data_IF_226501260894
#
_entry.id   IF_226501260894
#
_cell.length_a   1.000
_cell.length_b   1.000
_cell.length_c   1.000
_cell.angle_alpha   90.00
_cell.angle_beta   90.00
_cell.angle_gamma   90.00
#
_symmetry.space_group_name_H-M   'P 1'
#
loop_
_entity.id
_entity.type
_entity.pdbx_description
1 polymer ?
#
# COMPACT_ATOMS: atom_id res chain seq x y z
N UNK A 1 0.16 41.76 40.23
CA UNK A 1 0.55 41.73 41.84
C UNK A 1 2.16 41.71 41.91
N UNK A 2 2.30 41.94 43.15
CA UNK A 2 3.42 41.80 43.76
C UNK A 2 4.15 40.92 44.05
N UNK A 3 5.42 40.22 44.11
CA UNK A 3 5.44 39.24 44.53
C UNK A 3 4.83 37.86 45.56
N UNK A 4 5.28 38.96 46.52
CA UNK A 4 4.03 38.17 47.69
C UNK A 4 2.48 37.95 47.75
N UNK A 5 1.74 39.03 47.14
CA UNK A 5 0.49 39.32 47.47
C UNK A 5 -0.03 37.71 46.89
N UNK A 6 -1.30 37.54 47.86
CA UNK A 6 -1.68 36.27 47.31
C UNK A 6 -2.98 36.20 46.53
N UNK A 7 -3.59 36.41 45.66
CA UNK A 7 -4.81 36.64 45.04
C UNK A 7 -6.02 35.97 44.81
N UNK A 8 -7.46 36.38 45.43
CA UNK A 8 -8.66 35.32 45.18
C UNK A 8 -8.56 34.36 44.43
N UNK A 9 -8.23 35.05 43.36
CA UNK A 9 -8.65 34.48 41.83
C UNK A 9 -7.02 34.05 41.22
N UNK A 10 -6.27 33.48 40.10
CA UNK A 10 -5.89 33.13 39.38
C UNK A 10 -5.38 34.41 38.55
N UNK A 11 -4.16 35.09 38.62
CA UNK A 11 -3.55 36.29 37.90
C UNK A 11 -2.65 36.07 37.06
N UNK A 12 -3.00 36.51 35.86
CA UNK A 12 -2.53 36.43 34.53
C UNK A 12 -1.02 36.94 34.45
N UNK A 13 -0.89 37.74 35.29
CA UNK A 13 0.64 37.81 35.21
C UNK A 13 1.19 38.64 36.79
N UNK A 14 2.22 38.54 37.37
CA UNK A 14 3.07 39.08 38.59
C UNK A 14 4.32 39.81 38.29
N UNK A 15 3.85 41.31 38.86
CA UNK A 15 5.37 42.34 38.86
C UNK A 15 6.86 41.56 39.30
N UNK A 16 7.94 41.47 38.31
CA UNK A 16 9.56 40.95 38.76
C UNK A 16 10.24 42.55 38.63
N UNK A 17 10.79 42.83 39.28
CA UNK A 17 12.18 42.89 39.04
C UNK A 17 13.35 42.43 38.16
N UNK A 18 13.55 43.11 37.25
CA UNK A 18 15.01 42.41 36.81
C UNK A 18 15.84 43.47 36.28
N UNK A 19 16.86 43.11 36.02
CA UNK A 19 17.92 44.06 35.75
C UNK A 19 18.25 43.56 33.93
N UNK A 20 18.13 44.65 33.71
CA UNK A 20 17.89 45.22 32.22
C UNK A 20 18.81 45.81 31.52
N UNK A 21 20.40 45.05 30.98
CA UNK A 21 20.97 45.86 30.30
C UNK A 21 20.36 47.29 29.25
N UNK A 22 21.01 48.26 28.37
CA UNK A 22 20.96 49.20 28.15
C UNK A 22 21.75 48.51 27.34
N UNK A 23 21.12 48.57 25.90
CA UNK A 23 21.56 48.14 24.42
C UNK A 23 22.57 49.45 24.10
N UNK A 24 22.20 50.90 24.84
CA UNK A 24 23.40 51.36 23.84
C UNK A 24 24.25 51.95 24.91
N UNK A 25 24.70 51.81 26.00
CA UNK A 25 25.29 51.55 26.90
C UNK A 25 26.21 50.55 27.80
N UNK A 26 27.35 50.66 28.95
CA UNK A 26 27.50 49.69 29.98
C UNK A 26 26.32 49.43 31.22
N UNK A 27 25.60 50.38 31.59
CA UNK A 27 24.91 50.37 32.83
C UNK A 27 23.52 49.67 32.38
N UNK A 28 23.21 49.21 33.45
CA UNK A 28 21.99 48.10 33.61
C UNK A 28 20.91 48.83 34.91
N UNK A 29 20.10 48.75 34.44
CA UNK A 29 19.30 49.22 35.48
C UNK A 29 18.38 48.31 35.70
N UNK A 30 17.51 47.77 37.00
CA UNK A 30 15.95 47.50 37.44
C UNK A 30 14.61 47.95 36.85
N UNK A 31 14.23 46.87 36.52
CA UNK A 31 13.04 47.48 35.64
C UNK A 31 11.67 46.42 35.74
N UNK A 32 10.46 46.94 35.79
CA UNK A 32 9.52 45.88 36.59
C UNK A 32 9.22 45.25 35.47
N UNK A 33 9.58 44.15 35.04
CA UNK A 33 9.13 43.03 33.98
C UNK A 33 7.55 42.78 34.61
N UNK A 34 6.61 42.52 33.85
CA UNK A 34 5.43 41.41 33.93
C UNK A 34 5.70 39.63 33.31
N UNK A 35 5.75 38.62 34.27
CA UNK A 35 6.06 37.66 34.33
C UNK A 35 4.58 36.97 34.33
N UNK A 36 4.46 35.83 32.99
CA UNK A 36 3.02 34.93 33.36
C UNK A 36 3.38 34.18 34.53
N UNK A 37 2.30 33.95 35.74
CA UNK A 37 2.38 33.10 36.65
C UNK A 37 1.17 31.74 35.66
N UNK A 38 2.20 30.59 35.75
CA UNK A 38 2.25 29.51 34.91
C UNK A 38 2.11 28.19 36.32
N UNK A 39 0.69 27.64 35.73
CA UNK A 39 0.81 26.61 36.79
C UNK A 39 0.40 25.22 36.16
N UNK A 40 1.08 24.19 36.48
CA UNK A 40 0.72 22.69 36.58
C UNK A 40 -0.55 22.49 37.04
N UNK A 41 -1.56 22.05 36.32
CA UNK A 41 -2.63 21.28 36.96
C UNK A 41 -3.52 19.95 36.19
N UNK A 42 -3.93 19.33 37.50
CA UNK A 42 -4.48 18.18 36.66
C UNK A 42 -5.65 18.73 36.25
N UNK A 43 -6.35 17.57 34.89
CA UNK A 43 -7.55 18.04 34.34
C UNK A 43 -8.81 17.85 34.83
N UNK A 44 -8.62 17.01 35.84
CA UNK A 44 -9.96 16.86 37.11
C UNK A 44 -9.84 17.81 38.30
N UNK A 45 -9.02 19.17 38.07
CA UNK A 45 -9.37 20.11 38.95
C UNK A 45 -10.17 20.78 38.33
N UNK A 46 -10.78 22.29 39.45
CA UNK A 46 -11.42 23.16 38.71
C UNK A 46 -10.28 23.50 38.04
N UNK A 47 -10.68 23.83 37.11
CA UNK A 47 -10.06 24.80 36.01
C UNK A 47 -10.73 26.17 35.25
N UNK A 48 -12.09 26.51 36.01
CA UNK A 48 -12.75 27.35 35.12
C UNK A 48 -12.14 28.89 34.88
N UNK A 49 -11.71 29.27 35.85
CA UNK A 49 -11.01 30.38 35.63
C UNK A 49 -9.71 30.59 35.36
N UNK A 50 -8.86 29.03 34.42
CA UNK A 50 -7.88 29.69 33.53
C UNK A 50 -8.25 28.98 32.38
N UNK A 51 -7.45 29.86 31.32
CA UNK A 51 -7.13 29.19 29.85
C UNK A 51 -5.91 27.60 29.84
N UNK A 52 -6.43 26.61 30.17
CA UNK A 52 -5.58 25.53 30.23
C UNK A 52 -5.27 24.69 28.74
N UNK A 53 -3.54 24.15 28.38
CA UNK A 53 -3.71 23.52 27.42
C UNK A 53 -3.18 22.44 27.88
N UNK A 54 -3.43 21.14 27.13
CA UNK A 54 -2.61 19.76 27.57
C UNK A 54 -2.04 19.67 27.17
N UNK A 55 -0.79 19.27 28.36
CA UNK A 55 0.63 18.98 27.95
C UNK A 55 1.43 17.52 27.73
N UNK A 56 0.93 16.45 29.06
CA UNK A 56 1.32 15.55 29.35
C UNK A 56 0.74 14.60 30.20
N UNK A 57 0.25 13.11 29.66
CA UNK A 57 -0.27 12.54 30.21
C UNK A 57 0.52 11.56 31.17
N UNK A 58 -0.17 10.78 32.03
CA UNK A 58 0.96 9.86 33.12
C UNK A 58 0.13 8.56 33.15
N UNK A 59 0.94 7.65 32.88
CA UNK A 59 0.40 6.31 33.31
C UNK A 59 0.86 5.81 34.72
N UNK A 60 0.56 4.37 35.14
CA UNK A 60 0.99 3.24 36.20
C UNK A 60 1.56 2.34 35.23
N UNK A 61 2.72 1.78 35.88
CA UNK A 61 3.22 0.68 34.71
C UNK A 61 2.88 -0.50 35.70
N UNK A 62 2.95 -1.61 35.52
CA UNK A 62 2.84 -3.27 36.48
C UNK A 62 3.57 -3.12 37.70
N UNK A 63 4.29 -2.42 38.20
CA UNK A 63 4.98 -2.14 39.48
C UNK A 63 4.18 -1.31 40.14
N UNK A 64 3.77 -0.50 39.91
CA UNK A 64 2.78 0.91 39.88
C UNK A 64 3.63 2.33 39.77
N UNK A 65 5.31 2.77 39.28
CA UNK A 65 5.40 3.51 39.06
C UNK A 65 4.70 4.73 38.26
N UNK A 66 5.26 5.36 38.33
CA UNK A 66 4.53 6.62 36.95
C UNK A 66 5.39 6.96 35.95
N UNK A 67 4.84 7.00 34.83
CA UNK A 67 5.68 6.67 33.57
C UNK A 67 4.94 7.98 32.66
N UNK A 68 5.15 8.53 31.76
CA UNK A 68 4.99 9.19 30.75
C UNK A 68 4.13 8.84 29.80
N UNK A 69 2.74 8.80 29.26
CA UNK A 69 2.39 8.26 27.80
C UNK A 69 2.78 9.02 26.90
N UNK A 70 4.02 8.25 26.26
CA UNK A 70 4.28 8.45 24.76
C UNK A 70 3.56 7.98 23.79
N UNK A 71 2.72 7.89 23.78
CA UNK A 71 1.22 7.85 23.01
C UNK A 71 0.69 8.96 22.78
N UNK A 72 0.54 9.65 24.22
CA UNK A 72 -0.14 10.91 24.20
C UNK A 72 -0.01 12.35 23.04
N UNK A 73 -1.10 12.35 22.72
CA UNK A 73 -0.47 13.51 21.49
C UNK A 73 -1.74 15.15 22.04
N UNK A 74 -0.76 15.65 22.54
CA UNK A 74 -1.38 17.42 23.56
C UNK A 74 -2.15 18.25 22.00
N UNK A 75 -2.54 19.11 21.80
CA UNK A 75 -2.66 19.81 21.12
C UNK A 75 -1.00 20.64 20.06
N UNK A 76 -0.91 20.28 19.25
CA UNK A 76 0.09 20.62 18.50
C UNK A 76 0.84 21.85 17.76
N UNK A 77 1.51 22.70 17.95
CA UNK A 77 1.50 23.43 16.57
C UNK A 77 2.47 23.29 15.51
N UNK A 78 3.51 21.93 16.32
CA UNK A 78 4.24 21.61 14.78
C UNK A 78 4.28 20.03 15.15
N UNK A 79 4.87 19.47 13.98
CA UNK A 79 5.34 17.97 14.18
C UNK A 79 5.87 17.56 15.15
N UNK A 80 7.00 18.23 15.15
CA UNK A 80 8.42 17.73 16.46
C UNK A 80 7.65 18.25 17.51
N UNK A 81 7.14 18.03 18.14
CA UNK A 81 6.50 18.60 19.03
C UNK A 81 5.95 17.45 19.90
N UNK A 82 5.69 16.07 19.03
CA UNK A 82 5.49 14.95 19.15
C UNK A 82 6.27 14.02 18.24
N UNK A 83 7.13 13.13 19.21
CA UNK A 83 8.35 11.86 18.76
C UNK A 83 7.42 10.95 18.18
N UNK A 84 6.22 10.47 18.91
CA UNK A 84 5.27 9.93 18.36
C UNK A 84 4.91 9.43 16.86
N UNK A 85 4.46 11.49 16.67
CA UNK A 85 3.60 11.80 14.95
C UNK A 85 5.11 11.73 14.27
N UNK A 86 6.31 12.03 14.41
CA UNK A 86 7.31 12.42 13.74
C UNK A 86 7.79 10.39 13.01
N UNK A 87 7.84 9.77 14.40
CA UNK A 87 7.72 8.17 14.02
C UNK A 87 6.99 7.65 13.14
N UNK A 88 5.42 8.01 13.55
CA UNK A 88 4.51 7.62 12.64
C UNK A 88 4.69 7.84 11.19
N UNK A 89 5.26 9.57 10.89
CA UNK A 89 5.36 9.85 9.42
C UNK A 89 6.34 9.36 8.88
N UNK A 90 7.57 8.91 9.75
CA UNK A 90 8.57 8.26 8.85
C UNK A 90 7.78 6.74 8.64
N UNK A 91 7.14 6.32 9.30
CA UNK A 91 7.12 4.44 8.58
C UNK A 91 6.19 4.70 7.67
N UNK A 92 5.38 5.33 7.59
CA UNK A 92 4.39 5.46 6.55
C UNK A 92 4.64 6.26 5.30
N UNK A 93 5.66 6.82 5.59
CA UNK A 93 6.62 7.31 3.96
C UNK A 93 7.48 5.74 3.80
N UNK A 94 8.05 5.13 4.87
CA UNK A 94 9.15 3.96 4.44
C UNK A 94 8.27 2.98 4.26
N UNK A 95 6.87 2.34 3.99
CA UNK A 95 5.60 1.92 3.92
C UNK A 95 5.71 2.22 2.86
N UNK A 96 5.22 3.19 2.22
CA UNK A 96 5.07 3.59 1.11
C UNK A 96 5.70 3.94 -0.33
N UNK A 97 7.33 4.57 0.06
CA UNK A 97 8.39 4.02 -0.78
C UNK A 97 8.25 2.64 -1.19
N UNK A 98 8.36 1.63 -0.32
CA UNK A 98 8.76 0.46 -0.54
C UNK A 98 7.62 -0.19 -1.65
N UNK A 99 5.91 0.06 -1.22
CA UNK A 99 5.21 -0.07 -2.00
C UNK A 99 5.24 0.61 -3.82
N UNK A 100 5.48 1.61 -3.58
CA UNK A 100 5.88 2.64 -4.87
C UNK A 100 7.02 1.70 -5.81
N UNK A 101 7.83 1.38 -5.06
CA UNK A 101 8.94 0.65 -5.96
C UNK A 101 8.62 -0.62 -6.01
N UNK A 102 7.88 -1.55 -6.00
CA UNK A 102 7.05 -2.34 -5.95
C UNK A 102 6.54 -2.16 -7.06
N UNK A 103 5.63 -1.38 -7.11
CA UNK A 103 4.52 -1.03 -8.03
C UNK A 103 4.71 -0.90 -9.36
N UNK A 104 6.12 0.06 -9.37
CA UNK A 104 7.02 0.30 -10.35
C UNK A 104 8.08 -0.51 -11.05
N UNK A 105 8.21 -1.63 -10.54
CA UNK A 105 8.37 -2.79 -10.82
C UNK A 105 7.96 -3.21 -12.00
N UNK A 106 6.28 -3.85 -11.41
CA UNK A 106 5.22 -3.83 -12.14
C UNK A 106 5.28 -3.28 -13.30
N UNK A 107 5.37 -2.33 -13.48
CA UNK A 107 4.84 -1.32 -14.50
C UNK A 107 6.48 -1.84 -15.57
N UNK A 108 7.24 -1.52 -15.08
CA UNK A 108 8.11 -1.80 -16.19
C UNK A 108 8.42 -3.34 -16.50
N UNK A 109 7.56 -4.36 -15.97
CA UNK A 109 7.77 -5.57 -16.98
C UNK A 109 6.24 -5.82 -17.82
N UNK A 110 5.40 -4.79 -17.24
CA UNK A 110 4.68 -5.09 -18.36
C UNK A 110 4.50 -4.08 -19.87
N UNK A 111 5.26 -3.14 -19.62
CA UNK A 111 5.27 -2.49 -21.27
C UNK A 111 6.78 -2.42 -21.57
N UNK A 112 7.87 -3.56 -21.13
CA UNK A 112 8.67 -4.58 -22.04
C UNK A 112 8.03 -5.38 -22.87
N UNK A 113 6.57 -5.71 -22.76
CA UNK A 113 5.99 -6.46 -23.49
C UNK A 113 5.08 -5.41 -24.32
N UNK A 114 5.84 -5.13 -24.99
CA UNK A 114 5.22 -3.82 -26.15
C UNK A 114 3.71 -3.92 -26.77
N UNK A 115 3.13 -2.45 -26.66
CA UNK A 115 1.92 -2.54 -27.10
C UNK A 115 0.48 -2.77 -26.49
N UNK A 116 -0.22 -1.56 -26.29
CA UNK A 116 -1.12 -1.72 -25.72
C UNK A 116 -1.40 -1.49 -24.24
N UNK A 117 -1.87 0.07 -23.39
CA UNK A 117 -2.52 0.00 -22.44
C UNK A 117 -3.90 -0.83 -22.16
N UNK A 118 -3.98 -1.57 -21.89
CA UNK A 118 -4.86 -2.96 -21.41
C UNK A 118 -5.56 -1.80 -19.79
N UNK A 119 -6.83 -2.38 -20.65
CA UNK A 119 -7.94 -1.30 -19.32
C UNK A 119 -7.83 -2.33 -18.18
N UNK A 120 -7.01 -2.79 -18.11
CA UNK A 120 -6.52 -3.77 -16.73
C UNK A 120 -5.42 -3.30 -15.93
N UNK A 121 -4.55 -2.30 -16.63
CA UNK A 121 -3.82 -1.14 -15.84
C UNK A 121 -4.21 0.01 -15.50
N UNK A 122 -5.55 0.39 -15.54
CA UNK A 122 -6.29 1.92 -14.78
C UNK A 122 -6.14 1.65 -13.70
N UNK A 123 -6.21 0.07 -12.71
CA UNK A 123 -5.74 0.63 -11.20
C UNK A 123 -4.56 0.63 -10.60
N UNK A 124 -3.58 0.32 -11.41
CA UNK A 124 -2.14 0.36 -10.95
C UNK A 124 -1.92 1.63 -11.44
N UNK A 125 -2.32 2.49 -12.76
CA UNK A 125 -2.04 3.88 -12.87
C UNK A 125 -2.62 4.44 -11.90
N UNK A 126 -3.62 4.71 -11.16
CA UNK A 126 -4.68 5.39 -10.41
C UNK A 126 -3.60 5.22 -8.96
N UNK A 127 -3.46 4.01 -8.77
CA UNK A 127 -2.99 3.60 -7.65
C UNK A 127 -1.26 4.43 -7.33
N UNK A 128 -0.50 4.28 -8.88
CA UNK A 128 0.82 4.99 -8.49
C UNK A 128 0.85 6.25 -8.71
N UNK A 129 -0.51 6.94 -9.68
CA UNK A 129 -0.66 8.53 -9.33
C UNK A 129 -1.05 8.85 -7.91
N UNK A 130 -1.62 8.16 -7.13
CA UNK A 130 -1.96 8.46 -5.82
C UNK A 130 -0.66 8.55 -4.83
N UNK A 131 0.04 7.76 -4.91
CA UNK A 131 1.80 7.69 -4.23
C UNK A 131 2.31 8.46 -4.99
N UNK A 132 2.69 8.01 -6.37
CA UNK A 132 3.43 9.14 -6.60
C UNK A 132 3.34 11.11 -6.60
N UNK A 133 2.16 11.21 -6.33
CA UNK A 133 1.64 12.45 -6.07
C UNK A 133 1.56 12.99 -4.60
N UNK A 134 1.50 11.71 -3.45
CA UNK A 134 1.45 12.01 -2.06
C UNK A 134 3.05 11.70 -1.75
N UNK A 135 4.53 11.49 -2.47
CA UNK A 135 5.41 11.07 -1.37
C UNK A 135 6.22 12.38 -1.73
N UNK A 136 6.34 13.14 -2.63
CA UNK A 136 7.29 14.09 -2.35
C UNK A 136 6.67 15.24 -1.60
N UNK A 137 5.04 15.40 -1.44
CA UNK A 137 4.31 16.21 -0.23
C UNK A 137 4.32 15.92 1.21
N UNK A 138 4.61 14.40 1.23
CA UNK A 138 4.43 13.57 2.62
C UNK A 138 5.74 13.94 3.09
N UNK A 139 7.15 13.74 2.13
CA UNK A 139 8.56 13.72 2.36
C UNK A 139 8.67 15.26 2.98
N UNK A 140 8.27 16.16 2.26
CA UNK A 140 7.93 18.01 2.55
C UNK A 140 8.21 18.06 4.42
N UNK A 141 7.01 17.33 4.68
CA UNK A 141 6.65 17.26 6.03
C UNK A 141 7.64 16.49 7.27
N UNK A 142 8.00 15.25 6.76
CA UNK A 142 9.42 14.84 7.31
C UNK A 142 10.29 15.25 7.49
N UNK A 143 10.88 16.49 6.40
CA UNK A 143 12.01 17.00 6.57
C UNK A 143 12.26 18.57 6.96
N UNK A 144 10.93 19.02 7.04
CA UNK A 144 10.45 20.03 7.91
C UNK A 144 9.42 20.01 9.11
N UNK A 145 9.88 19.54 9.92
CA UNK A 145 9.12 18.90 11.29
C UNK A 145 8.63 19.94 12.01
N UNK A 146 8.69 21.02 11.71
CA UNK A 146 8.39 22.69 12.19
C UNK A 146 7.44 22.98 11.39
N UNK A 147 6.58 22.49 10.66
CA UNK A 147 5.38 22.42 9.98
C UNK A 147 3.96 22.04 11.11
N UNK A 148 3.07 22.98 10.78
CA UNK A 148 2.07 22.74 12.04
C UNK A 148 1.25 21.21 11.73
N UNK A 149 0.60 20.44 12.58
CA UNK A 149 0.24 19.35 11.85
C UNK A 149 -1.64 19.49 11.30
N UNK A 150 -1.85 20.32 11.57
CA UNK A 150 -3.36 21.24 10.66
C UNK A 150 -3.02 20.80 9.17
N UNK A 151 -1.81 21.02 8.86
CA UNK A 151 -1.40 20.94 6.98
C UNK A 151 -0.91 19.49 6.84
N UNK A 152 -0.65 19.19 7.67
CA UNK A 152 -0.32 17.39 7.08
C UNK A 152 -1.59 16.89 7.21
N UNK A 153 -2.45 17.00 7.74
CA UNK A 153 -3.48 16.02 7.79
C UNK A 153 -4.65 16.21 6.43
N UNK A 154 -4.81 17.40 5.87
CA UNK A 154 -5.76 17.45 4.54
C UNK A 154 -4.65 16.45 3.45
N UNK A 155 -3.28 16.45 3.96
CA UNK A 155 -2.51 15.59 2.70
C UNK A 155 -2.77 13.83 2.93
N UNK A 156 -2.68 13.69 4.58
CA UNK A 156 -2.94 12.16 4.26
C UNK A 156 -4.06 12.28 4.65
N UNK A 157 -5.29 12.73 4.45
CA UNK A 157 -7.32 12.31 4.57
C UNK A 157 -6.86 12.11 2.58
N UNK A 158 -6.29 13.00 2.29
CA UNK A 158 -6.48 13.25 0.70
C UNK A 158 -6.06 11.53 -0.08
N UNK A 159 -4.34 11.20 0.97
CA UNK A 159 -3.90 10.36 0.27
C UNK A 159 -4.93 8.78 0.88
N UNK A 160 -5.45 9.04 1.80
CA UNK A 160 -6.66 7.79 2.45
C UNK A 160 -7.50 7.68 1.40
N UNK A 161 -8.22 9.02 1.47
CA UNK A 161 -9.34 9.04 0.05
C UNK A 161 -9.13 8.28 -1.42
N UNK A 162 -8.09 8.59 -1.88
CA UNK A 162 -7.37 8.00 -2.63
C UNK A 162 -7.22 6.52 -2.46
N UNK A 163 -6.79 5.97 -1.64
CA UNK A 163 -6.53 4.73 -1.50
C UNK A 163 -7.72 3.91 -1.48
N UNK A 164 -8.78 4.90 -1.05
CA UNK A 164 -9.97 4.22 -0.22
C UNK A 164 -10.87 3.41 -1.92
N UNK A 165 -10.89 3.98 -2.75
CA UNK A 165 -11.30 3.75 -4.50
C UNK A 165 -10.82 2.16 -4.18
N UNK A 166 -9.79 2.13 -4.01
CA UNK A 166 -9.66 0.14 -4.11
C UNK A 166 -9.91 -0.46 -2.70
N UNK A 167 -10.72 0.01 -1.97
CA UNK A 167 -11.12 -0.72 -0.78
C UNK A 167 -12.61 -1.17 -0.56
N UNK A 168 -12.19 -2.81 -0.18
CA UNK A 168 -13.97 -3.32 -0.06
C UNK A 168 -14.47 -3.17 1.16
N UNK A 169 -13.36 -3.52 1.86
CA UNK A 169 -13.79 -3.04 3.80
C UNK A 169 -13.60 -1.66 4.04
N UNK A 170 -13.23 -1.15 3.55
CA UNK A 170 -13.39 0.24 4.24
C UNK A 170 -14.05 1.34 3.46
N UNK A 171 -15.06 2.13 4.03
CA UNK A 171 -15.92 3.24 3.23
C UNK A 171 -14.95 4.53 3.44
N UNK A 172 -15.48 5.86 2.73
CA UNK A 172 -15.04 7.04 3.23
C UNK A 172 -14.97 7.74 4.51
N UNK A 173 -15.77 6.82 5.46
CA UNK A 173 -16.43 7.58 6.63
C UNK A 173 -15.20 7.51 8.01
N UNK A 174 -14.68 5.88 7.78
CA UNK A 174 -13.34 5.83 7.80
C UNK A 174 -12.37 7.01 8.07
N UNK A 175 -12.17 7.62 7.51
CA UNK A 175 -11.20 8.70 7.47
C UNK A 175 -11.52 9.79 8.67
N UNK A 176 -10.71 10.21 9.73
CA UNK A 176 -11.09 10.57 10.93
C UNK A 176 -11.25 12.04 10.78
N UNK A 177 -12.49 12.98 11.57
CA UNK A 177 -12.36 14.09 10.92
C UNK A 177 -11.37 15.10 12.05
N UNK A 178 -10.62 15.83 11.81
CA UNK A 178 -9.63 16.62 12.06
C UNK A 178 -10.40 17.75 13.86
N UNK A 179 -10.15 16.92 14.83
CA UNK A 179 -10.20 17.71 16.20
C UNK A 179 -8.73 17.63 16.62
N UNK A 180 -8.45 19.73 17.26
CA UNK A 180 -7.08 19.78 17.55
C UNK A 180 -6.82 19.71 18.78
N UNK A 181 -7.60 19.97 19.33
CA UNK A 181 -7.84 19.59 21.33
C UNK A 181 -7.92 18.27 21.05
N UNK A 182 -7.74 17.07 20.54
CA UNK A 182 -7.84 15.60 20.76
C UNK A 182 -7.25 14.78 19.15
N UNK A 183 -6.06 14.88 19.39
CA UNK A 183 -5.66 14.48 17.95
C UNK A 183 -4.83 12.92 18.44
N UNK A 184 -4.71 12.50 19.49
CA UNK A 184 -5.03 11.34 19.94
C UNK A 184 -6.62 10.40 19.17
N UNK A 185 -7.43 10.89 18.63
CA UNK A 185 -8.62 10.34 18.16
C UNK A 185 -8.64 10.63 16.62
N UNK A 186 -7.56 11.11 15.94
CA UNK A 186 -7.54 12.06 14.53
C UNK A 186 -6.13 10.97 13.80
N UNK A 187 -4.77 11.05 14.79
CA UNK A 187 -3.90 10.72 14.01
C UNK A 187 -3.53 9.49 14.12
N UNK A 188 -3.70 8.59 15.09
CA UNK A 188 -3.76 7.11 15.26
C UNK A 188 -4.89 6.52 14.36
N UNK A 189 -5.74 6.64 14.38
CA UNK A 189 -6.49 6.12 13.44
C UNK A 189 -6.46 6.18 12.24
N UNK A 190 -6.03 7.06 11.82
CA UNK A 190 -5.97 7.39 10.14
C UNK A 190 -4.16 7.04 9.81
N UNK A 191 -3.48 6.62 10.61
CA UNK A 191 -2.13 5.97 10.36
C UNK A 191 -2.49 4.77 10.27
N UNK A 192 -3.02 3.90 11.08
CA UNK A 192 -3.60 2.52 10.92
C UNK A 192 -4.40 2.55 10.06
N UNK A 193 -5.50 3.25 9.26
CA UNK A 193 -6.51 3.49 8.37
C UNK A 193 -5.34 3.38 6.71
N UNK A 194 -4.54 4.07 7.09
CA UNK A 194 -3.45 4.13 5.58
C UNK A 194 -2.32 3.17 5.61
N UNK A 195 -1.60 2.33 6.82
CA UNK A 195 -1.11 0.91 6.75
C UNK A 195 -1.81 0.20 6.37
N UNK A 196 -3.17 -0.31 6.65
CA UNK A 196 -3.88 -1.39 6.43
C UNK A 196 -4.10 -0.70 4.77
N UNK A 197 -4.50 0.13 3.92
CA UNK A 197 -4.63 0.64 2.91
C UNK A 197 -3.87 0.12 1.87
N UNK A 198 -2.18 0.81 2.19
CA UNK A 198 -1.03 0.47 1.86
C UNK A 198 -1.17 -0.87 1.93
N UNK A 199 -0.92 -1.94 2.70
CA UNK A 199 -0.83 -3.27 2.49
C UNK A 199 -1.88 -3.84 1.56
N UNK A 200 -3.57 -3.79 2.00
CA UNK A 200 -4.40 -4.42 1.04
C UNK A 200 -4.19 -3.46 -0.45
N UNK A 201 -4.16 -2.41 -0.83
CA UNK A 201 -4.25 -2.10 -2.27
C UNK A 201 -3.49 -2.60 -3.71
N UNK A 202 -3.06 -3.67 -2.91
CA UNK A 202 -2.03 -4.55 -4.25
C UNK A 202 -2.93 -5.27 -5.12
N UNK A 203 -3.31 -4.49 -6.17
CA UNK A 203 -4.33 -5.24 -7.57
C UNK A 203 -3.44 -6.14 -8.52
N UNK A 204 -2.62 -7.00 -7.50
CA UNK A 204 -2.14 -8.29 -9.01
C UNK A 204 -2.17 -9.81 -8.25
N UNK A 205 -3.36 -10.26 -8.28
CA UNK A 205 -3.42 -11.78 -8.11
C UNK A 205 -3.12 -12.08 -8.92
N UNK A 206 -2.66 -11.62 -10.50
CA UNK A 206 -2.21 -12.30 -11.40
C UNK A 206 -0.06 -12.01 -11.54
N UNK A 207 0.12 -12.93 -11.90
CA UNK A 207 1.47 -13.02 -12.21
C UNK A 207 1.36 -13.81 -13.82
N UNK A 208 1.83 -12.59 -14.87
CA UNK A 208 2.24 -13.02 -16.70
C UNK A 208 3.32 -14.04 -16.27
N UNK A 209 3.50 -15.27 -17.28
CA UNK A 209 4.19 -16.12 -16.61
C UNK A 209 4.71 -15.75 -18.44
N UNK A 210 6.29 -15.87 -18.57
CA UNK A 210 7.01 -15.45 -19.87
C UNK A 210 7.27 -17.29 -20.56
N UNK A 211 6.49 -17.48 -22.09
CA UNK A 211 6.70 -18.36 -22.47
C UNK A 211 7.85 -18.38 -24.01
N UNK A 212 8.97 -19.09 -23.83
CA UNK A 212 10.44 -19.44 -24.68
C UNK A 212 9.33 -20.36 -25.91
N UNK A 213 9.01 -19.51 -27.33
CA UNK A 213 8.66 -20.55 -28.02
C UNK A 213 9.57 -21.00 -29.27
N UNK A 214 9.69 -21.91 -29.56
CA UNK A 214 10.53 -23.18 -30.25
C UNK A 214 10.01 -23.38 -31.44
N UNK A 215 9.67 -22.27 -32.61
CA UNK A 215 8.73 -22.65 -33.63
C UNK A 215 9.03 -24.02 -34.66
N UNK A 216 10.45 -24.41 -34.31
CA UNK A 216 10.43 -25.74 -34.83
C UNK A 216 9.99 -27.07 -34.66
N UNK A 217 9.98 -27.25 -33.11
CA UNK A 217 9.17 -28.21 -32.34
C UNK A 217 7.95 -27.51 -32.06
N UNK A 218 7.63 -26.40 -32.58
CA UNK A 218 6.06 -26.05 -31.86
C UNK A 218 6.14 -26.16 -30.38
N UNK A 219 6.65 -26.00 -29.46
CA UNK A 219 6.89 -25.67 -28.55
C UNK A 219 7.13 -24.53 -27.66
N UNK A 220 5.92 -24.29 -26.73
CA UNK A 220 5.88 -23.35 -25.80
C UNK A 220 6.90 -23.81 -24.00
N UNK A 221 7.61 -22.84 -23.92
CA UNK A 221 8.25 -23.67 -22.69
C UNK A 221 8.13 -22.36 -21.58
N UNK A 222 7.27 -22.82 -20.48
CA UNK A 222 7.02 -21.35 -18.87
C UNK A 222 8.35 -22.21 -17.95
N UNK A 223 8.93 -21.18 -17.40
CA UNK A 223 9.64 -21.71 -16.53
C UNK A 223 8.87 -20.83 -14.82
N UNK A 224 8.75 -21.70 -13.96
CA UNK A 224 7.73 -21.33 -12.67
C UNK A 224 9.06 -21.43 -11.42
N UNK A 225 9.63 -20.09 -11.53
CA UNK A 225 10.55 -19.47 -10.53
C UNK A 225 10.14 -19.35 -9.37
N UNK A 226 8.78 -18.70 -8.99
CA UNK A 226 8.13 -18.75 -7.91
C UNK A 226 7.42 -19.32 -7.32
N UNK A 227 8.04 -19.60 -5.73
CA UNK A 227 7.59 -20.77 -5.20
C UNK A 227 6.12 -20.65 -4.98
N UNK A 228 5.73 -19.24 -4.88
CA UNK A 228 4.19 -19.25 -4.59
C UNK A 228 2.79 -19.96 -5.90
N UNK A 229 3.60 -19.76 -6.89
CA UNK A 229 2.80 -20.43 -8.18
C UNK A 229 2.62 -22.04 -7.82
N UNK A 230 3.55 -22.73 -7.22
CA UNK A 230 3.11 -24.59 -7.05
C UNK A 230 1.84 -24.74 -6.43
N UNK A 231 2.07 -23.51 -5.13
CA UNK A 231 1.03 -24.36 -4.31
C UNK A 231 -0.75 -23.81 -4.38
N UNK A 232 -1.12 -22.18 -4.94
CA UNK A 232 -1.90 -21.41 -4.83
C UNK A 232 -2.06 -20.41 -5.92
N UNK A 233 -2.21 -21.30 -6.88
CA UNK A 233 -2.72 -20.25 -7.90
C UNK A 233 -3.59 -21.16 -9.31
N UNK A 234 -4.32 -20.39 -9.83
CA UNK A 234 -5.25 -20.78 -10.89
C UNK A 234 -4.35 -20.48 -12.32
N UNK A 235 -4.46 -21.67 -13.49
CA UNK A 235 -3.81 -21.06 -14.06
C UNK A 235 -4.62 -20.65 -15.67
N UNK A 236 -4.27 -19.72 -16.56
CA UNK A 236 -5.16 -19.00 -17.66
C UNK A 236 -4.20 -19.09 -18.67
N UNK A 237 -4.21 -19.74 -20.06
CA UNK A 237 -3.83 -19.66 -21.45
C UNK A 237 -4.84 -18.85 -22.15
N UNK A 238 -4.06 -17.60 -22.49
CA UNK A 238 -4.46 -16.44 -23.39
C UNK A 238 -3.88 -16.89 -24.90
N UNK A 239 -5.10 -17.19 -26.44
CA UNK A 239 -4.31 -17.50 -27.52
C UNK A 239 -4.95 -16.98 -28.57
N UNK A 240 -3.81 -16.22 -28.99
CA UNK A 240 -4.62 -15.22 -30.29
C UNK A 240 -3.89 -16.19 -31.34
N UNK A 241 -4.89 -16.26 -32.61
CA UNK A 241 -4.73 -17.28 -33.78
C UNK A 241 -5.67 -16.30 -34.49
N UNK A 242 -5.13 -16.33 -36.17
CA UNK A 242 -6.19 -16.47 -37.50
C UNK A 242 -7.17 -17.69 -37.72
N UNK A 243 -7.02 -18.58 -36.70
CA UNK A 243 -8.73 -19.36 -36.91
C UNK A 243 -9.45 -18.97 -36.52
N UNK A 244 -10.82 -19.08 -37.30
CA UNK A 244 -12.15 -18.65 -36.33
C UNK A 244 -12.26 -19.02 -35.53
N UNK A 245 -12.74 -18.38 -34.26
CA UNK A 245 -12.94 -18.69 -32.50
C UNK A 245 -14.00 -19.81 -32.64
N UNK A 246 -15.09 -20.31 -33.19
CA UNK A 246 -15.29 -21.39 -32.96
C UNK A 246 -14.63 -22.64 -33.19
N UNK A 247 -13.98 -22.72 -34.00
CA UNK A 247 -13.24 -23.40 -34.18
C UNK A 247 -11.83 -24.00 -33.22
N UNK A 248 -11.56 -22.56 -33.00
CA UNK A 248 -9.95 -22.61 -31.68
C UNK A 248 -10.66 -22.98 -30.40
N UNK A 249 -11.73 -22.68 -30.41
CA UNK A 249 -12.54 -23.03 -28.89
C UNK A 249 -12.77 -24.66 -28.79
N UNK A 250 -13.13 -25.51 -30.07
CA UNK A 250 -13.58 -26.56 -30.09
C UNK A 250 -11.96 -27.61 -30.07
N UNK A 251 -11.19 -27.28 -30.77
CA UNK A 251 -10.09 -28.12 -31.50
C UNK A 251 -8.64 -27.54 -30.57
N UNK A 252 -8.81 -26.11 -30.39
CA UNK A 252 -7.18 -26.23 -29.45
C UNK A 252 -7.03 -27.39 -27.99
N UNK A 253 -8.20 -27.54 -27.40
CA UNK A 253 -8.24 -28.29 -26.07
C UNK A 253 -8.18 -29.77 -26.53
N UNK A 254 -8.60 -30.30 -27.50
CA UNK A 254 -8.03 -31.48 -28.27
C UNK A 254 -6.61 -31.64 -28.67
N UNK A 255 -6.01 -30.76 -29.28
CA UNK A 255 -4.92 -30.51 -29.92
C UNK A 255 -3.72 -30.34 -28.77
N UNK A 256 -3.99 -28.75 -28.52
CA UNK A 256 -2.96 -28.62 -27.77
C UNK A 256 -2.92 -29.83 -26.41
N UNK A 257 -1.09 -30.12 -26.45
CA UNK A 257 -0.71 -30.66 -25.48
C UNK A 257 0.29 -30.39 -24.18
N UNK A 258 -0.25 -30.27 -22.94
CA UNK A 258 -0.06 -29.53 -21.63
C UNK A 258 0.86 -30.37 -20.46
N UNK A 259 2.28 -30.21 -20.37
CA UNK A 259 2.53 -31.08 -18.76
C UNK A 259 3.78 -30.49 -18.78
N UNK A 260 4.61 -31.70 -18.15
CA UNK A 260 6.27 -31.44 -17.60
C UNK A 260 6.56 -31.42 -19.17
N UNK A 261 8.26 -31.13 -19.46
CA UNK A 261 8.28 -31.29 -20.91
C UNK A 261 9.08 -32.85 -21.29
N UNK A 262 9.27 -33.26 -20.38
CA UNK A 262 9.68 -34.78 -20.80
C UNK A 262 8.15 -35.91 -21.25
N UNK A 263 7.11 -35.41 -20.31
CA UNK A 263 5.99 -35.97 -20.86
C UNK A 263 5.60 -35.88 -22.20
N UNK A 264 5.18 -34.28 -22.16
CA UNK A 264 4.67 -33.53 -23.55
C UNK A 264 5.15 -34.72 -24.46
N UNK A 265 6.94 -34.43 -24.70
CA UNK A 265 7.62 -35.12 -25.60
C UNK A 265 7.42 -36.44 -25.80
N UNK A 266 6.93 -37.37 -24.42
CA UNK A 266 6.63 -38.74 -24.89
C UNK A 266 5.28 -38.16 -25.24
N UNK A 267 3.88 -37.28 -25.04
CA UNK A 267 2.73 -37.70 -25.74
C UNK A 267 2.29 -36.72 -26.64
N UNK A 268 3.23 -36.08 -27.64
CA UNK A 268 3.52 -35.87 -28.57
C UNK A 268 3.23 -36.56 -29.71
N UNK A 269 3.91 -37.81 -29.87
CA UNK A 269 3.81 -39.31 -30.89
C UNK A 269 2.75 -40.03 -30.39
N UNK A 270 2.00 -39.97 -29.37
CA UNK A 270 1.51 -40.93 -28.92
C UNK A 270 -0.48 -39.95 -28.41
N UNK A 271 -1.15 -41.12 -28.74
CA UNK A 271 -3.19 -40.27 -28.71
C UNK A 271 -2.96 -39.98 -27.44
N UNK A 272 -2.14 -40.09 -26.46
CA UNK A 272 -2.17 -39.70 -24.90
C UNK A 272 -2.89 -37.95 -24.76
N UNK A 273 -3.87 -37.93 -23.90
CA UNK A 273 -4.15 -37.06 -23.30
C UNK A 273 -3.01 -36.14 -22.49
N UNK A 274 -3.20 -34.68 -22.19
CA UNK A 274 -1.80 -34.08 -21.46
C UNK A 274 -3.18 -33.49 -20.41
N UNK A 275 -2.72 -32.49 -19.97
CA UNK A 275 -3.68 -31.58 -19.16
C UNK A 275 -4.86 -30.64 -19.81
N UNK A 276 -5.58 -31.25 -19.29
CA UNK A 276 -7.10 -31.11 -19.70
C UNK A 276 -7.42 -29.14 -20.12
N UNK A 277 -7.65 -28.47 -20.95
CA UNK A 277 -7.66 -27.18 -21.32
C UNK A 277 -9.33 -27.19 -21.41
N UNK A 278 -9.46 -26.04 -20.54
CA UNK A 278 -11.27 -25.54 -20.85
C UNK A 278 -11.78 -24.61 -21.37
N UNK A 279 -12.40 -24.13 -22.39
CA UNK A 279 -12.19 -22.72 -22.88
C UNK A 279 -13.40 -21.94 -21.74
N UNK A 280 -12.96 -20.61 -21.47
CA UNK A 280 -13.66 -20.03 -20.90
C UNK A 280 -14.31 -19.58 -21.26
N UNK A 281 -15.69 -19.31 -20.31
CA UNK A 281 -16.66 -18.56 -21.35
C UNK A 281 -17.05 -16.48 -21.05
N UNK A 282 -16.00 -16.42 -19.67
CA UNK A 282 -15.96 -15.81 -18.78
C UNK A 282 -14.68 -15.65 -18.25
N UNK A 283 -13.67 -14.78 -19.05
CA UNK A 283 -12.45 -14.25 -18.26
C UNK A 283 -12.14 -13.58 -17.20
N UNK A 284 -11.86 -14.20 -15.91
CA UNK A 284 -12.04 -13.80 -14.48
C UNK A 284 -11.39 -11.93 -14.63
N UNK A 285 -11.94 -11.37 -13.96
CA UNK A 285 -11.40 -9.54 -13.88
C UNK A 285 -10.50 -9.47 -13.55
N UNK A 286 -9.20 -10.22 -13.22
CA UNK A 286 -8.10 -10.03 -12.18
C UNK A 286 -7.04 -10.33 -13.80
N UNK A 287 -7.48 -10.81 -15.15
CA UNK A 287 -6.67 -11.05 -15.77
C UNK A 287 -7.33 -10.04 -17.47
N UNK A 288 -5.95 -9.48 -17.68
CA UNK A 288 -6.14 -8.67 -18.99
C UNK A 288 -7.32 -9.17 -20.16
N UNK A 289 -8.23 -8.47 -20.20
CA UNK A 289 -9.16 -9.05 -22.30
C UNK A 289 -8.88 -8.54 -22.99
N UNK A 290 -8.12 -9.08 -24.04
CA UNK A 290 -7.80 -8.51 -25.34
C UNK A 290 -8.93 -9.23 -26.22
N UNK A 291 -9.69 -8.49 -26.98
CA UNK A 291 -11.22 -8.56 -27.33
C UNK A 291 -10.17 -9.88 -28.53
N UNK A 292 -9.79 -9.97 -29.37
CA UNK A 292 -8.61 -10.86 -30.31
C UNK A 292 -8.56 -12.32 -29.95
N UNK A 293 -8.47 -12.34 -28.32
CA UNK A 293 -7.62 -13.47 -28.17
C UNK A 293 -8.81 -14.22 -27.27
N UNK A 294 -8.63 -15.97 -26.93
CA UNK A 294 -9.67 -16.68 -26.57
C UNK A 294 -8.71 -17.39 -25.47
N UNK A 295 -9.62 -17.74 -24.62
CA UNK A 295 -8.91 -18.38 -22.98
C UNK A 295 -9.57 -19.74 -22.79
N UNK A 296 -8.56 -19.89 -21.67
CA UNK A 296 -8.82 -21.28 -21.67
C UNK A 296 -7.64 -21.28 -20.26
N UNK A 297 -8.68 -22.22 -19.46
CA UNK A 297 -8.23 -22.51 -17.79
C UNK A 297 -7.57 -23.94 -17.89
N UNK A 298 -6.27 -24.40 -17.48
CA UNK A 298 -5.90 -25.46 -17.00
C UNK A 298 -6.59 -25.70 -15.52
N UNK A 299 -7.05 -27.52 -16.02
CA UNK A 299 -7.57 -28.38 -14.81
C UNK A 299 -6.38 -28.60 -13.51
N UNK A 300 -5.85 -27.13 -13.02
CA UNK A 300 -5.00 -27.61 -11.41
C UNK A 300 -5.45 -28.53 -10.52
N UNK A 301 -6.14 -29.37 -10.51
CA UNK A 301 -7.04 -30.62 -9.91
C UNK A 301 -6.22 -32.08 -10.43
N UNK A 302 -5.57 -31.78 -11.78
CA UNK A 302 -5.64 -33.31 -12.79
C UNK A 302 -3.28 -33.28 -12.01
N UNK A 303 -3.46 -34.81 -12.09
CA UNK A 303 -2.36 -35.08 -11.47
C UNK A 303 -0.90 -34.77 -12.29
N UNK A 304 -1.33 -34.83 -13.73
CA UNK A 304 0.03 -34.46 -14.39
C UNK A 304 0.38 -32.65 -14.08
N UNK A 305 -0.87 -31.81 -13.49
CA UNK A 305 -0.66 -30.43 -13.20
C UNK A 305 0.32 -30.51 -12.14
N UNK A 306 0.08 -31.45 -10.86
CA UNK A 306 1.22 -31.42 -10.66
C UNK A 306 2.60 -32.26 -9.76
N UNK A 307 2.79 -32.38 -11.29
CA UNK A 307 4.38 -33.18 -11.65
C UNK A 307 4.38 -32.10 -12.42
N UNK A 308 3.91 -31.38 -13.49
CA UNK A 308 4.44 -30.29 -13.88
C UNK A 308 4.58 -29.14 -12.67
N UNK A 309 3.89 -28.41 -11.89
CA UNK A 309 4.45 -27.45 -11.23
C UNK A 309 5.41 -28.38 -10.49
N UNK A 310 5.63 -29.35 -9.92
CA UNK A 310 7.16 -29.72 -9.04
C UNK A 310 8.50 -29.94 -9.83
N UNK A 311 8.26 -29.75 -10.97
CA UNK A 311 9.45 -29.99 -11.97
C UNK A 311 9.72 -28.14 -12.12
N UNK A 312 8.75 -27.51 -11.78
CA UNK A 312 9.04 -25.79 -12.04
C UNK A 312 9.37 -25.59 -13.61
N UNK A 313 8.40 -26.79 -14.52
CA UNK A 313 8.35 -25.89 -15.79
C UNK A 313 7.16 -26.53 -16.54
N UNK A 314 6.86 -25.75 -17.16
CA UNK A 314 5.26 -26.50 -18.03
C UNK A 314 5.43 -26.39 -19.66
N UNK A 315 5.14 -26.85 -19.85
CA UNK A 315 5.47 -27.02 -21.88
C UNK A 315 4.08 -27.28 -22.33
N UNK A 316 3.87 -26.28 -23.58
CA UNK A 316 2.71 -26.42 -24.36
C UNK A 316 3.24 -26.93 -25.98
N UNK A 317 2.67 -27.99 -26.06
CA UNK A 317 2.77 -28.40 -27.41
C UNK A 317 1.62 -28.06 -28.23
N UNK A 318 1.79 -27.23 -29.63
CA UNK A 318 0.56 -26.22 -30.22
C UNK A 318 0.81 -26.96 -31.81
N UNK A 319 0.07 -27.75 -32.48
CA UNK A 319 0.19 -28.46 -33.90
C UNK A 319 0.20 -26.78 -34.95
N UNK A 320 1.07 -26.99 -35.68
CA UNK A 320 0.95 -26.23 -36.75
C UNK A 320 -0.67 -25.99 -37.67
N UNK A 321 -1.14 -27.06 -37.69
CA UNK A 321 -2.59 -26.92 -38.20
C UNK A 321 -3.44 -25.77 -37.16
N UNK A 322 -3.17 -25.58 -36.48
CA UNK A 322 -4.00 -24.19 -35.48
C UNK A 322 -3.27 -22.73 -35.92
N UNK A 323 -2.85 -22.19 -37.40
CA UNK A 323 -2.70 -21.45 -37.82
C UNK A 323 -1.67 -20.33 -36.78
N UNK A 324 -0.31 -21.05 -36.32
CA UNK A 324 0.71 -20.55 -35.55
C UNK A 324 0.19 -19.42 -34.59
N UNK A 325 -0.32 -20.17 -33.52
CA UNK A 325 -0.91 -19.08 -32.25
C UNK A 325 -0.33 -18.82 -31.62
N UNK A 326 -0.20 -17.35 -30.92
CA UNK A 326 0.17 -16.96 -29.72
C UNK A 326 -0.12 -17.46 -28.55
N UNK A 327 0.78 -17.37 -27.79
CA UNK A 327 0.12 -17.97 -26.84
C UNK A 327 0.95 -16.70 -25.56
N UNK A 328 -0.17 -17.04 -24.04
CA UNK A 328 0.42 -15.94 -22.90
C UNK A 328 -0.17 -16.83 -21.76
N UNK A 329 0.78 -16.84 -20.80
CA UNK A 329 0.23 -17.40 -19.39
C UNK A 329 0.00 -16.79 -18.51
N UNK A 330 -0.95 -16.76 -17.40
CA UNK A 330 -0.98 -16.51 -16.89
C UNK A 330 -1.29 -17.45 -15.17
N UNK A 331 -0.97 -16.35 -14.56
CA UNK A 331 -1.69 -17.44 -13.20
C UNK A 331 -1.77 -16.56 -12.25
N UNK A 332 -3.00 -16.83 -11.25
CA UNK A 332 -4.02 -16.09 -10.65
C UNK A 332 -3.71 -16.97 -9.38
N UNK A 333 -3.56 -15.77 -8.34
CA UNK A 333 -2.64 -16.53 -6.96
C UNK A 333 -4.20 -16.75 -6.14
N UNK A 334 -4.10 -17.93 -5.74
CA UNK A 334 -5.53 -17.94 -4.90
C UNK A 334 -5.36 -17.55 -3.40
N UNK A 335 -6.52 -17.20 -2.71
CA UNK A 335 -6.22 -16.69 -1.54
C UNK A 335 -6.13 -17.65 -0.37
#
# INVERSE_FOLDING_TARGET
LKPEEVAERPVRFRQRWRDVRNQFGEDTRQIAVMQPELTLRFAHQDNSDYLTCPLVRLQRDSQGAWLIDETFLPPLLQIQGSRWLAAQLEQLLTQLRARLTRLMAMRRESNERMADFAVADVSLFWLLNALNSAEPVLGYFLRYQQSPPERLYPELARLAGSLLTFSLTHQANAVPIYQHDQLNAVFPPLFDLLSDLLEASLPSRVVAIALEHDARLHFWQARLHDARLREGADYYLSVRSSVPVARLQEQFPRQCKVGSPDHVKAIVNSSRTGVPLTPLRHVPAAIPLRLENQYFSLDVSHPLVTEMLQSGTCMFYVPGMLGEPELELFAVLRT
#
